data_IF_574453937781
#
_entry.id   IF_574453937781
#
_cell.length_a   1.000
_cell.length_b   1.000
_cell.length_c   1.000
_cell.angle_alpha   90.00
_cell.angle_beta   90.00
_cell.angle_gamma   90.00
#
_symmetry.space_group_name_H-M   'P 1'
#
loop_
_entity.id
_entity.type
_entity.pdbx_description
1 polymer ?
#
# COMPACT_ATOMS: atom_id res chain seq x y z
N UNK A 1 21.28 14.69 32.54
CA UNK A 1 21.91 13.67 31.15
C UNK A 1 20.84 12.17 31.20
N UNK A 2 19.64 12.73 30.32
CA UNK A 2 18.60 12.30 30.31
C UNK A 2 19.22 11.08 28.64
N UNK A 3 19.38 10.15 28.74
CA UNK A 3 19.53 9.07 26.97
C UNK A 3 18.31 9.43 26.31
N UNK A 4 18.03 10.07 25.94
CA UNK A 4 16.69 9.51 24.41
C UNK A 4 17.00 8.56 24.21
N UNK A 5 16.30 7.30 24.79
CA UNK A 5 16.56 5.71 23.73
C UNK A 5 15.93 6.45 21.95
N UNK A 6 16.31 6.76 21.17
CA UNK A 6 15.89 6.23 19.44
C UNK A 6 15.70 5.14 19.66
N UNK A 7 14.48 4.15 20.24
CA UNK A 7 13.94 3.46 19.32
C UNK A 7 13.54 3.27 17.77
N UNK A 8 14.53 2.79 17.03
CA UNK A 8 14.22 2.60 15.54
C UNK A 8 13.57 1.55 15.28
N UNK A 9 12.40 1.75 15.58
CA UNK A 9 11.47 0.15 15.12
C UNK A 9 11.33 0.08 13.99
N UNK A 10 12.32 -0.88 13.34
CA UNK A 10 12.25 -1.21 11.75
C UNK A 10 10.80 -1.83 11.95
N UNK A 11 9.59 -1.00 11.73
CA UNK A 11 7.92 -1.78 11.96
C UNK A 11 7.61 -0.66 10.26
N UNK A 12 7.83 -1.33 9.41
CA UNK A 12 7.18 -1.27 8.34
C UNK A 12 5.57 -0.98 8.62
N UNK A 13 4.76 0.03 8.48
CA UNK A 13 3.75 0.57 8.82
C UNK A 13 2.71 -1.01 8.24
N UNK A 14 1.88 -1.45 9.38
CA UNK A 14 0.95 -2.98 8.25
C UNK A 14 -0.21 -2.20 7.03
N UNK A 15 -0.42 -0.79 7.54
CA UNK A 15 -1.02 -0.06 6.67
C UNK A 15 -0.88 -0.52 5.38
N UNK A 16 1.01 0.15 4.98
CA UNK A 16 1.41 0.39 3.63
C UNK A 16 1.54 -1.09 3.36
N UNK A 17 1.94 -2.54 3.86
CA UNK A 17 2.17 -3.85 3.38
C UNK A 17 0.31 -4.38 2.67
N UNK A 18 -0.56 -3.63 3.91
CA UNK A 18 -2.01 -4.13 3.36
C UNK A 18 -2.37 -3.62 2.22
N UNK A 19 -2.14 -2.13 2.04
CA UNK A 19 -2.35 -1.35 0.41
C UNK A 19 -1.99 -1.98 -0.38
N UNK A 20 -0.46 -1.77 -0.32
CA UNK A 20 0.24 -2.33 -1.31
C UNK A 20 -0.43 -4.10 -1.79
N UNK A 21 -0.32 -4.82 -0.90
CA UNK A 21 -1.06 -6.75 -1.10
C UNK A 21 -2.39 -6.13 -1.80
N UNK A 22 -3.32 -5.15 -1.38
CA UNK A 22 -4.66 -4.82 -1.89
C UNK A 22 -4.50 -4.11 -3.47
N UNK A 23 -3.98 -3.43 -3.07
CA UNK A 23 -4.09 -2.59 -5.09
C UNK A 23 -3.13 -2.82 -5.60
N UNK A 24 -2.09 -3.77 -5.53
CA UNK A 24 -1.10 -4.66 -6.85
C UNK A 24 -1.59 -5.10 -7.37
N UNK A 25 -2.62 -5.42 -7.45
CA UNK A 25 -3.73 -6.17 -8.32
C UNK A 25 -4.34 -4.71 -9.33
N UNK A 26 -4.16 -4.72 -10.32
CA UNK A 26 -4.75 -3.81 -11.04
C UNK A 26 -6.20 -3.79 -11.15
N UNK A 27 -7.25 -4.34 -11.00
CA UNK A 27 -8.44 -4.85 -10.94
C UNK A 27 -9.33 -3.83 -9.88
N UNK A 28 -8.11 -3.85 -9.07
CA UNK A 28 -8.52 -3.74 -7.71
C UNK A 28 -8.13 -2.09 -7.42
N UNK A 29 -6.78 -1.62 -7.88
CA UNK A 29 -6.28 -0.36 -8.18
C UNK A 29 -7.26 0.77 -9.55
N UNK A 30 -7.92 0.26 -10.61
CA UNK A 30 -9.26 0.41 -11.53
C UNK A 30 -10.31 0.85 -10.49
N UNK A 31 -10.71 0.54 -9.42
CA UNK A 31 -11.79 0.41 -8.76
C UNK A 31 -11.45 1.27 -7.87
N UNK A 32 -10.50 1.37 -7.19
CA UNK A 32 -9.54 2.69 -6.25
C UNK A 32 -10.05 3.78 -7.28
N UNK A 33 -9.44 3.95 -8.56
CA UNK A 33 -9.02 5.18 -9.05
C UNK A 33 -10.58 5.39 -9.30
N UNK A 34 -11.37 4.82 -9.59
CA UNK A 34 -13.11 4.98 -9.92
C UNK A 34 -13.55 5.70 -8.78
N UNK A 35 -13.44 5.05 -7.30
CA UNK A 35 -13.80 5.42 -6.15
C UNK A 35 -13.54 6.75 -6.10
N UNK A 36 -12.13 7.07 -6.29
CA UNK A 36 -11.28 8.50 -6.02
C UNK A 36 -12.21 9.74 -6.63
N UNK A 37 -12.21 9.72 -7.84
CA UNK A 37 -12.79 10.24 -8.86
C UNK A 37 -14.21 10.63 -8.66
N UNK A 38 -15.07 9.78 -7.64
CA UNK A 38 -15.99 10.48 -7.56
C UNK A 38 -15.78 11.78 -6.54
N UNK A 39 -14.74 11.73 -5.44
CA UNK A 39 -14.30 12.53 -4.45
C UNK A 39 -13.83 13.44 -4.64
N UNK A 40 -12.80 13.19 -5.79
CA UNK A 40 -11.41 14.26 -6.00
C UNK A 40 -11.90 14.77 -7.38
N UNK A 41 -11.57 15.79 -8.11
CA UNK A 41 -12.16 15.98 -9.27
C UNK A 41 -11.15 16.31 -10.23
N UNK A 42 -9.71 15.92 -9.76
CA UNK A 42 -8.72 15.89 -10.85
C UNK A 42 -8.56 14.45 -11.51
N UNK A 43 -8.99 13.60 -10.02
CA UNK A 43 -8.95 11.87 -10.73
C UNK A 43 -9.94 12.06 -11.18
N UNK A 44 -11.04 12.03 -10.83
CA UNK A 44 -12.08 12.33 -11.72
C UNK A 44 -12.18 12.74 -13.15
N UNK A 45 -11.78 13.78 -13.38
CA UNK A 45 -11.07 14.61 -14.87
C UNK A 45 -10.19 13.69 -15.47
N UNK A 46 -8.97 13.06 -14.46
CA UNK A 46 -7.97 11.88 -15.21
C UNK A 46 -8.72 10.70 -15.49
N UNK A 47 -9.27 10.25 -15.14
CA UNK A 47 -10.10 8.63 -15.35
C UNK A 47 -11.01 8.99 -16.94
N UNK A 48 -11.22 9.96 -17.13
CA UNK A 48 -11.89 10.36 -18.29
C UNK A 48 -10.98 10.11 -19.65
N UNK A 49 -9.84 10.77 -19.76
CA UNK A 49 -8.52 10.79 -20.53
C UNK A 49 -8.35 9.34 -20.32
N UNK A 50 -8.37 8.35 -20.19
CA UNK A 50 -7.47 7.19 -19.89
C UNK A 50 -8.18 6.18 -19.78
N UNK A 51 -7.70 5.29 -20.88
CA UNK A 51 -8.47 3.93 -20.86
C UNK A 51 -7.49 2.73 -19.59
N UNK A 52 -8.38 2.85 -18.42
CA UNK A 52 -8.45 2.07 -17.50
C UNK A 52 -8.67 0.32 -17.80
N UNK A 53 -9.19 0.06 -18.59
CA UNK A 53 -8.79 -1.16 -18.93
C UNK A 53 -7.21 -1.92 -19.40
N UNK A 54 -6.27 -0.77 -19.98
CA UNK A 54 -5.12 -1.16 -20.57
C UNK A 54 -4.09 -0.52 -19.20
N UNK A 55 -4.77 -0.47 -17.80
CA UNK A 55 -3.42 -0.75 -16.77
C UNK A 55 -2.47 -1.89 -16.53
N UNK A 56 -1.56 -1.03 -16.15
CA UNK A 56 -0.53 -2.17 -15.98
C UNK A 56 0.10 -1.95 -14.85
N UNK A 57 0.76 -2.57 -14.10
CA UNK A 57 1.71 -2.37 -12.96
C UNK A 57 3.18 -2.21 -13.48
N UNK A 58 3.79 -1.78 -13.40
CA UNK A 58 5.11 -1.55 -13.36
C UNK A 58 6.43 -2.14 -12.32
N UNK A 59 7.05 -3.49 -13.00
CA UNK A 59 7.23 -4.01 -11.62
C UNK A 59 8.07 -3.37 -11.29
N UNK A 60 8.62 -3.79 -9.42
CA UNK A 60 9.13 -3.24 -8.66
C UNK A 60 11.03 -3.09 -8.97
N UNK A 61 11.70 -3.95 -9.80
CA UNK A 61 13.12 -4.36 -10.43
C UNK A 61 13.20 -3.32 -11.55
N UNK A 62 12.27 -2.38 -12.29
CA UNK A 62 12.23 -1.06 -13.08
C UNK A 62 12.16 -0.28 -11.65
N UNK A 63 12.29 -0.02 -10.73
CA UNK A 63 12.58 1.03 -9.61
C UNK A 63 14.06 1.01 -9.23
N UNK A 64 15.09 1.35 -10.11
CA UNK A 64 16.07 1.61 -9.67
C UNK A 64 16.47 2.40 -8.48
N UNK A 65 15.51 2.56 -7.43
CA UNK A 65 15.53 2.64 -6.27
C UNK A 65 16.33 2.38 -5.38
N UNK A 66 17.05 1.53 -5.16
CA UNK A 66 17.61 0.65 -4.18
C UNK A 66 18.44 1.30 -3.18
N UNK A 67 18.23 2.65 -2.91
CA UNK A 67 19.38 3.39 -2.11
C UNK A 67 18.29 4.04 -0.96
N UNK A 68 16.61 4.58 -1.54
CA UNK A 68 16.06 5.88 -0.02
C UNK A 68 14.46 5.04 -0.04
N UNK A 69 13.72 4.27 -0.37
CA UNK A 69 12.28 4.04 -0.26
C UNK A 69 12.06 3.52 -1.88
N UNK A 70 11.01 3.05 -1.50
CA UNK A 70 10.27 2.52 -2.94
C UNK A 70 8.78 3.07 -2.80
N UNK A 71 8.56 3.32 -3.89
CA UNK A 71 7.08 3.84 -4.33
C UNK A 71 6.34 2.84 -3.95
N UNK A 72 5.29 2.89 -3.61
CA UNK A 72 4.28 1.99 -3.17
C UNK A 72 4.11 1.19 -4.36
N UNK A 73 3.24 1.96 -4.94
CA UNK A 73 2.87 1.26 -6.44
C UNK A 73 3.11 2.24 -7.35
N UNK A 74 3.48 1.41 -8.83
CA UNK A 74 3.82 2.41 -10.24
C UNK A 74 2.89 1.63 -11.49
N UNK A 75 2.20 1.92 -11.71
CA UNK A 75 1.23 1.76 -13.10
C UNK A 75 1.61 2.93 -14.82
N UNK A 76 1.30 1.63 -15.36
CA UNK A 76 1.43 2.99 -17.10
C UNK A 76 -0.18 2.65 -17.10
N UNK A 77 -0.78 3.33 -18.36
CA UNK A 77 -2.20 3.19 -18.68
C UNK A 77 -2.13 3.89 -20.01
N UNK A 78 -3.03 3.53 -21.22
CA UNK A 78 -2.85 4.45 -22.52
C UNK A 78 -4.10 5.66 -22.34
N UNK A 79 -3.89 6.75 -23.21
CA UNK A 79 -4.77 7.66 -23.43
C UNK A 79 -6.32 6.66 -23.92
N UNK A 80 -7.16 7.47 -23.31
CA UNK A 80 -8.87 6.97 -24.17
C UNK A 80 -8.66 7.41 -25.67
N UNK A 81 -8.29 8.79 -26.08
CA UNK A 81 -8.14 8.85 -27.15
C UNK A 81 -7.75 7.85 -28.83
N UNK A 82 -6.84 7.37 -28.38
CA UNK A 82 -6.10 5.81 -29.23
C UNK A 82 -4.92 6.69 -29.53
N UNK A 83 -4.19 7.83 -29.00
CA UNK A 83 -3.08 8.08 -29.53
C UNK A 83 -2.25 7.16 -29.21
N UNK A 84 -0.56 7.03 -29.08
CA UNK A 84 0.25 5.48 -28.68
C UNK A 84 0.76 6.68 -27.28
N UNK A 85 0.07 7.31 -26.36
CA UNK A 85 0.88 8.08 -25.59
C UNK A 85 0.75 7.08 -24.10
N UNK A 86 1.27 6.81 -23.83
CA UNK A 86 1.16 6.52 -21.72
C UNK A 86 1.31 7.23 -21.10
N UNK A 87 0.46 6.84 -20.05
CA UNK A 87 0.18 7.80 -19.03
C UNK A 87 1.44 6.90 -17.65
N UNK A 88 2.06 7.69 -16.56
CA UNK A 88 2.32 6.77 -15.76
C UNK A 88 1.60 7.09 -14.72
N UNK A 89 1.48 6.34 -13.44
CA UNK A 89 0.89 6.69 -12.26
C UNK A 89 1.78 5.94 -11.46
N UNK A 90 2.26 7.50 -10.26
CA UNK A 90 2.80 6.40 -9.08
C UNK A 90 1.45 6.57 -8.09
N UNK A 91 1.56 5.70 -7.11
CA UNK A 91 0.39 5.63 -6.14
C UNK A 91 1.54 5.76 -4.78
N UNK A 92 1.20 6.48 -3.95
CA UNK A 92 1.98 6.42 -2.68
C UNK A 92 0.78 6.68 -1.85
N UNK A 93 0.89 5.67 -0.61
CA UNK A 93 -0.11 5.70 0.52
C UNK A 93 0.77 5.95 1.93
N UNK A 94 -0.36 6.99 2.68
CA UNK A 94 0.02 7.66 4.12
C UNK A 94 -0.61 6.66 4.66
N UNK A 95 -0.37 6.35 6.50
CA UNK A 95 -0.81 6.87 7.08
C UNK A 95 -0.73 7.57 8.47
N UNK A 96 0.40 8.82 8.44
CA UNK A 96 0.50 9.64 9.11
C UNK A 96 0.95 10.80 8.13
N UNK A 97 1.07 12.06 9.05
CA UNK A 97 1.98 13.00 8.40
C UNK A 97 3.47 12.88 7.85
N UNK A 98 3.68 13.53 6.78
CA UNK A 98 4.88 13.10 6.45
C UNK A 98 5.58 14.50 5.43
N UNK A 99 6.15 15.25 5.51
CA UNK A 99 6.96 16.31 5.61
C UNK A 99 7.94 16.33 4.37
N UNK A 100 8.18 15.07 4.08
CA UNK A 100 9.00 14.42 3.09
C UNK A 100 8.00 14.02 2.10
N UNK A 101 7.07 13.61 1.80
CA UNK A 101 5.95 13.04 1.08
C UNK A 101 6.07 13.49 -0.62
N UNK A 102 6.40 14.53 -0.31
CA UNK A 102 6.43 15.35 -2.19
C UNK A 102 8.10 15.29 -2.42
N UNK A 103 9.08 15.41 -1.49
CA UNK A 103 10.11 15.10 -2.01
C UNK A 103 10.57 13.32 -2.66
N UNK A 104 9.75 12.69 -1.52
CA UNK A 104 9.57 11.18 -2.10
C UNK A 104 9.22 10.95 -3.70
N UNK A 105 7.90 11.52 -3.61
CA UNK A 105 7.02 11.12 -4.49
C UNK A 105 7.78 11.87 -6.11
N UNK A 106 8.81 13.21 -5.62
CA UNK A 106 9.77 13.89 -7.07
C UNK A 106 10.77 12.64 -7.73
N UNK A 107 11.00 12.07 -6.56
CA UNK A 107 12.30 10.66 -7.11
C UNK A 107 11.38 9.35 -7.89
N UNK A 108 10.58 9.68 -7.04
CA UNK A 108 9.14 8.15 -7.71
C UNK A 108 9.09 8.68 -9.21
N UNK A 109 8.68 9.91 -9.32
CA UNK A 109 8.31 10.41 -10.84
C UNK A 109 9.44 10.49 -11.96
N UNK A 110 10.55 11.01 -11.18
CA UNK A 110 11.88 11.04 -11.87
C UNK A 110 12.23 9.52 -12.30
N UNK A 111 12.05 8.52 -11.39
CA UNK A 111 12.00 6.97 -12.08
C UNK A 111 11.23 6.08 -12.70
N UNK A 112 10.20 6.50 -12.74
CA UNK A 112 9.10 6.31 -13.65
C UNK A 112 9.22 6.98 -15.48
N UNK A 113 9.44 8.43 -15.63
CA UNK A 113 10.12 8.96 -16.75
C UNK A 113 11.33 8.73 -16.82
N UNK A 114 12.21 8.21 -16.11
CA UNK A 114 13.67 7.68 -16.72
C UNK A 114 13.43 6.30 -17.70
N UNK A 115 12.43 5.25 -16.67
CA UNK A 115 12.42 3.94 -17.34
C UNK A 115 12.35 4.11 -18.78
N UNK A 116 11.46 4.90 -19.18
CA UNK A 116 10.23 5.11 -20.66
C UNK A 116 11.69 5.98 -21.83
N UNK A 117 12.80 6.47 -20.90
CA UNK A 117 13.57 7.74 -21.47
C UNK A 117 14.45 6.68 -22.21
N UNK A 118 15.24 5.72 -22.30
CA UNK A 118 16.28 4.91 -22.69
C UNK A 118 15.70 4.55 -23.75
N UNK A 119 14.65 4.21 -24.44
CA UNK A 119 14.51 3.81 -25.81
C UNK A 119 13.75 4.54 -26.41
N UNK A 120 13.60 5.83 -26.81
CA UNK A 120 12.96 6.47 -27.37
C UNK A 120 13.31 8.54 -27.08
N UNK A 121 13.91 8.94 -28.63
CA UNK A 121 14.23 10.53 -28.37
C UNK A 121 13.28 10.91 -27.39
N UNK A 122 13.19 11.47 -26.36
CA UNK A 122 12.07 12.44 -25.75
C UNK A 122 10.98 12.54 -25.92
N UNK A 123 10.39 11.16 -25.76
CA UNK A 123 8.72 11.08 -25.71
C UNK A 123 8.15 11.31 -23.70
N UNK A 124 8.52 12.58 -23.44
CA UNK A 124 7.97 12.41 -21.59
C UNK A 124 6.73 11.92 -21.63
N UNK A 125 7.08 10.41 -20.67
CA UNK A 125 5.63 10.13 -20.25
C UNK A 125 4.65 10.83 -19.12
N UNK A 126 3.86 11.67 -19.61
CA UNK A 126 3.06 12.57 -18.35
C UNK A 126 2.98 11.80 -17.21
N UNK A 127 3.17 12.00 -15.75
CA UNK A 127 2.96 10.95 -15.64
C UNK A 127 2.42 11.84 -13.93
N UNK A 128 0.96 10.66 -13.72
CA UNK A 128 0.33 11.81 -12.66
C UNK A 128 0.88 10.63 -11.42
N UNK A 129 0.83 11.83 -10.20
CA UNK A 129 1.03 11.11 -8.98
C UNK A 129 -0.15 10.94 -8.16
N UNK A 130 -0.34 9.82 -7.06
CA UNK A 130 -1.74 10.07 -5.78
C UNK A 130 -1.30 9.91 -4.99
N UNK A 131 -1.80 10.37 -3.80
CA UNK A 131 -1.43 10.23 -2.91
C UNK A 131 -2.67 10.20 -1.92
N UNK A 132 -2.62 8.51 -1.47
CA UNK A 132 -3.85 7.65 -0.34
C UNK A 132 -3.60 8.00 1.01
N UNK A 133 -4.58 8.78 1.76
CA UNK A 133 -4.34 9.24 3.43
C UNK A 133 -5.31 8.45 3.58
N UNK A 134 -5.06 7.69 4.78
CA UNK A 134 -5.74 7.13 6.11
C UNK A 134 -5.60 7.17 7.49
N UNK A 135 -4.89 8.35 7.86
CA UNK A 135 -4.32 8.74 8.77
C UNK A 135 -5.57 9.29 9.29
N UNK A 136 -4.90 9.70 11.10
CA UNK A 136 -5.97 9.75 12.00
C UNK A 136 -6.00 11.75 12.08
N UNK A 137 -5.23 12.35 11.38
CA UNK A 137 -5.10 13.55 11.73
C UNK A 137 -5.47 14.52 10.26
N UNK A 138 -5.82 15.54 10.25
CA UNK A 138 -6.38 16.49 9.40
C UNK A 138 -4.52 16.53 8.45
N UNK A 139 -4.51 16.51 7.83
CA UNK A 139 -3.60 16.35 6.57
C UNK A 139 -3.62 16.41 4.96
N UNK A 140 -3.15 17.66 4.72
CA UNK A 140 -2.91 17.41 3.09
C UNK A 140 -1.83 18.38 2.90
N UNK A 141 -0.94 17.42 1.97
CA UNK A 141 0.80 17.90 2.16
C UNK A 141 0.24 18.77 0.49
N UNK A 142 -0.76 19.42 0.19
CA UNK A 142 -0.78 19.82 -1.03
C UNK A 142 -1.26 21.19 -0.95
N UNK A 143 -2.22 21.04 0.28
CA UNK A 143 -2.82 22.65 0.77
C UNK A 143 -1.89 23.59 1.19
N UNK A 144 -2.37 24.62 1.43
CA UNK A 144 -1.41 25.81 0.86
C UNK A 144 -0.30 25.69 0.17
N UNK A 145 0.58 24.87 -0.33
CA UNK A 145 1.89 25.08 -1.04
C UNK A 145 2.24 25.79 -1.91
N UNK A 146 1.21 26.45 -2.47
CA UNK A 146 1.09 28.25 -3.40
C UNK A 146 0.61 29.06 -2.94
N UNK A 147 0.31 29.35 -1.34
CA UNK A 147 -0.12 30.38 -0.47
C UNK A 147 0.69 31.08 0.14
N UNK A 148 2.45 30.91 -0.21
CA UNK A 148 3.64 31.11 0.31
C UNK A 148 4.52 31.76 -1.08
N UNK A 149 3.82 31.68 -2.77
CA UNK A 149 4.51 31.85 -3.59
C UNK A 149 3.84 33.20 -4.59
N UNK A 150 4.63 33.90 -5.22
CA UNK A 150 3.87 34.84 -5.87
C UNK A 150 2.83 34.17 -6.88
N UNK A 151 1.87 34.81 -7.22
CA UNK A 151 0.82 34.53 -7.97
C UNK A 151 0.94 33.73 -9.68
N UNK A 152 2.31 34.08 -10.17
CA UNK A 152 2.67 33.57 -11.47
C UNK A 152 3.23 31.88 -10.79
N UNK A 153 3.62 31.54 -9.78
CA UNK A 153 4.25 30.26 -9.67
C UNK A 153 2.98 29.34 -9.36
N UNK A 154 1.15 29.77 -9.35
CA UNK A 154 0.20 29.18 -9.17
C UNK A 154 -0.33 27.58 -10.25
N UNK A 155 0.52 26.96 -9.62
CA UNK A 155 -0.18 25.39 -11.03
C UNK A 155 1.68 25.08 -10.89
N UNK A 156 2.55 25.86 -11.09
CA UNK A 156 3.62 25.65 -11.31
C UNK A 156 5.02 25.23 -10.35
N UNK A 157 4.40 24.87 -9.15
CA UNK A 157 5.48 24.45 -7.93
C UNK A 157 5.90 22.80 -7.86
N UNK A 158 4.93 22.46 -8.70
CA UNK A 158 5.26 20.97 -8.76
C UNK A 158 5.90 20.30 -10.20
N UNK A 159 7.09 20.38 -10.51
CA UNK A 159 7.24 19.55 -11.37
C UNK A 159 6.71 18.19 -12.26
N UNK A 160 5.28 17.90 -11.29
CA UNK A 160 4.74 16.49 -11.93
C UNK A 160 3.19 16.91 -11.10
N UNK A 161 2.36 16.60 -11.89
CA UNK A 161 0.75 16.37 -11.77
C UNK A 161 1.00 15.52 -10.34
N UNK A 162 0.50 16.27 -9.46
CA UNK A 162 -0.20 15.47 -7.97
C UNK A 162 -1.64 15.41 -7.61
N UNK A 163 -2.49 14.79 -7.25
CA UNK A 163 -3.04 14.81 -6.59
C UNK A 163 -3.18 14.05 -5.09
N UNK A 164 -4.31 14.26 -4.35
CA UNK A 164 -4.59 13.95 -3.00
C UNK A 164 -5.49 13.93 -2.71
N UNK A 165 -5.71 12.51 -1.84
CA UNK A 165 -7.10 11.52 -1.82
C UNK A 165 -7.35 10.93 -0.30
N UNK A 166 -7.72 11.94 0.58
CA UNK A 166 -8.19 11.28 1.85
C UNK A 166 -9.10 10.64 1.79
N UNK A 167 -8.87 8.77 2.41
CA UNK A 167 -9.49 7.77 1.68
C UNK A 167 -10.95 7.94 2.96
N UNK A 168 -10.92 8.83 3.59
CA UNK A 168 -12.20 8.95 4.51
C UNK A 168 -13.49 9.96 4.13
N UNK A 169 -13.01 10.51 3.02
CA UNK A 169 -13.88 11.13 2.04
C UNK A 169 -14.45 10.17 1.04
N UNK A 170 -14.53 9.03 0.98
CA UNK A 170 -14.65 8.10 -0.07
C UNK A 170 -16.19 7.64 1.02
N UNK A 171 -17.24 8.03 0.71
CA UNK A 171 -18.48 6.83 1.22
C UNK A 171 -17.97 5.53 1.72
N UNK A 172 -18.78 5.12 2.31
CA UNK A 172 -18.54 3.57 2.84
C UNK A 172 -19.60 2.79 1.73
N UNK A 173 -20.98 3.41 1.87
CA UNK A 173 -21.59 3.02 0.62
C UNK A 173 -21.73 2.98 -0.65
N UNK A 174 -20.62 3.88 -1.21
CA UNK A 174 -19.83 3.98 -2.74
C UNK A 174 -18.50 2.28 -2.36
N UNK A 175 -18.23 2.55 -1.41
CA UNK A 175 -17.14 1.09 -0.80
C UNK A 175 -18.07 0.14 -1.27
N UNK A 176 -18.73 -0.03 -0.40
CA UNK A 176 -19.09 -1.41 -0.59
C UNK A 176 -20.47 -1.73 -1.99
N UNK A 177 -20.71 -0.89 -1.97
CA UNK A 177 -21.64 -1.03 -3.70
C UNK A 177 -20.27 -1.46 -4.98
N UNK A 178 -19.32 -1.04 -4.66
CA UNK A 178 -18.18 -1.54 -5.46
C UNK A 178 -18.17 -2.66 -5.87
N UNK A 179 -18.01 -2.87 -7.60
CA UNK A 179 -18.13 -4.08 -8.49
C UNK A 179 -16.95 -5.05 -7.29
N UNK A 180 -15.88 -4.35 -7.53
CA UNK A 180 -15.00 -5.64 -6.61
C UNK A 180 -15.07 -5.50 -4.90
N UNK A 181 -15.78 -5.88 -4.41
CA UNK A 181 -15.61 -6.53 -3.13
C UNK A 181 -14.62 -6.37 -2.48
N UNK A 182 -13.54 -6.82 -2.71
CA UNK A 182 -12.24 -6.65 -1.98
C UNK A 182 -11.37 -5.18 -2.25
N UNK A 183 -11.75 -4.35 -2.94
CA UNK A 183 -11.42 -3.76 -2.78
C UNK A 183 -12.23 -2.09 -2.21
N UNK A 184 -13.60 -2.71 -1.73
CA UNK A 184 -14.31 -1.90 -1.47
C UNK A 184 -14.26 -1.66 0.33
N UNK A 185 -14.10 -3.30 0.38
CA UNK A 185 -14.06 -4.25 2.09
C UNK A 185 -12.94 -3.46 2.46
N UNK A 186 -11.79 -3.49 1.75
CA UNK A 186 -10.49 -3.17 1.84
C UNK A 186 -10.03 -2.04 2.65
N UNK A 187 -10.86 -0.67 1.36
CA UNK A 187 -11.07 0.58 1.82
C UNK A 187 -11.15 0.96 2.95
N UNK A 188 -13.05 -0.21 3.68
CA UNK A 188 -13.50 0.43 5.07
C UNK A 188 -12.83 -0.24 6.00
N UNK A 189 -12.04 -1.01 5.69
CA UNK A 189 -11.30 -1.76 7.06
C UNK A 189 -10.30 -0.85 7.15
N UNK A 190 -9.65 -0.39 6.38
CA UNK A 190 -8.53 0.60 6.53
C UNK A 190 -9.18 2.01 7.03
N UNK A 191 -10.20 2.54 6.59
CA UNK A 191 -10.43 3.90 7.35
C UNK A 191 -11.29 3.63 8.27
N UNK A 192 -11.32 2.72 8.89
CA UNK A 192 -11.94 2.27 10.37
C UNK A 192 -10.94 1.58 11.33
N UNK A 193 -9.97 1.78 10.86
CA UNK A 193 -8.51 0.30 11.81
C UNK A 193 -9.15 1.00 13.17
N UNK A 194 -8.87 2.28 13.29
CA UNK A 194 -8.50 3.05 14.55
C UNK A 194 -9.97 3.58 15.42
N UNK A 195 -11.11 3.09 14.82
CA UNK A 195 -12.65 3.09 15.10
C UNK A 195 -13.39 2.24 15.19
N UNK A 196 -13.34 1.71 16.66
CA UNK A 196 -13.82 0.48 17.34
C UNK A 196 -15.53 0.73 16.80
N UNK A 197 -16.05 1.33 17.03
CA UNK A 197 -17.61 2.07 16.65
C UNK A 197 -18.30 1.60 15.02
N UNK A 198 -17.45 2.30 14.57
CA UNK A 198 -17.77 2.66 13.13
C UNK A 198 -17.61 1.09 12.47
N UNK A 199 -16.33 0.32 13.01
CA UNK A 199 -15.68 -0.51 12.11
C UNK A 199 -16.58 -1.94 12.37
N UNK A 200 -17.22 -1.84 14.08
CA UNK A 200 -18.20 -2.48 14.16
C UNK A 200 -19.58 -2.85 13.51
N UNK A 201 -19.64 -1.47 13.15
CA UNK A 201 -21.09 -0.93 12.74
C UNK A 201 -21.00 -1.45 11.08
N UNK A 202 -19.99 -1.51 10.43
CA UNK A 202 -19.87 -1.68 9.42
C UNK A 202 -19.84 -3.18 8.78
N UNK A 203 -19.47 -3.96 10.27
CA UNK A 203 -19.17 -5.77 9.70
C UNK A 203 -20.44 -6.19 9.02
N UNK A 204 -21.85 -5.89 9.71
CA UNK A 204 -22.64 -6.43 8.98
C UNK A 204 -23.10 -6.10 7.28
N UNK A 205 -22.60 -4.94 6.89
CA UNK A 205 -22.66 -4.98 5.47
C UNK A 205 -21.32 -5.26 4.57
N UNK A 206 -20.66 -6.01 4.99
CA UNK A 206 -19.19 -7.06 4.44
C UNK A 206 -20.16 -8.17 4.36
N UNK A 207 -21.22 -8.56 4.61
CA UNK A 207 -21.41 -9.91 4.67
C UNK A 207 -22.38 -9.84 2.62
N UNK A 208 -22.80 -8.64 2.82
CA UNK A 208 -23.49 -8.41 1.44
C UNK A 208 -22.42 -8.24 0.57
N UNK A 209 -21.09 -7.84 0.85
CA UNK A 209 -20.08 -7.55 0.08
C UNK A 209 -19.36 -9.34 -0.69
N UNK A 210 -19.44 -9.52 0.64
CA UNK A 210 -19.00 -10.98 0.31
C UNK A 210 -19.53 -12.33 -0.12
N UNK A 211 -21.29 -12.36 0.08
CA UNK A 211 -21.59 -12.56 -1.40
C UNK A 211 -21.66 -12.89 -2.86
N UNK A 212 -21.24 -11.21 -3.52
CA UNK A 212 -20.20 -11.12 -4.77
C UNK A 212 -18.99 -11.63 -5.15
N UNK A 213 -18.28 -12.74 -3.77
CA UNK A 213 -17.32 -13.24 -4.10
C UNK A 213 -17.03 -14.94 -4.17
N UNK A 214 -16.13 -15.08 -4.88
CA UNK A 214 -15.82 -16.48 -4.89
C UNK A 214 -15.14 -16.82 -3.43
N UNK A 215 -16.42 -18.12 -3.08
CA UNK A 215 -15.39 -18.01 -1.17
C UNK A 215 -14.65 -18.26 -0.92
N UNK A 216 -13.30 -18.74 -1.76
CA UNK A 216 -11.89 -18.91 -1.27
C UNK A 216 -11.07 -17.50 -1.59
N UNK A 217 -11.54 -17.02 -2.31
CA UNK A 217 -11.27 -15.41 -2.46
C UNK A 217 -11.85 -14.44 -1.56
N UNK A 218 -13.72 -15.03 -0.83
CA UNK A 218 -13.80 -14.29 0.53
C UNK A 218 -12.74 -14.54 1.68
N UNK A 219 -12.31 -15.54 1.67
CA UNK A 219 -12.19 -16.64 3.06
C UNK A 219 -10.55 -15.77 2.96
N UNK A 220 -9.71 -15.79 1.86
CA UNK A 220 -8.51 -14.82 2.20
C UNK A 220 -8.64 -13.52 2.48
N UNK A 221 -9.65 -12.47 1.47
CA UNK A 221 -9.88 -11.53 1.83
C UNK A 221 -10.00 -11.19 3.54
N UNK A 222 -11.11 -11.78 3.60
CA UNK A 222 -11.18 -11.94 5.29
C UNK A 222 -9.64 -12.09 6.09
N UNK A 223 -9.17 -12.67 6.11
CA UNK A 223 -8.27 -13.74 6.60
C UNK A 223 -7.29 -12.35 6.62
N UNK A 224 -6.89 -11.81 5.88
CA UNK A 224 -6.28 -10.64 5.31
C UNK A 224 -6.51 -9.81 6.04
N UNK A 225 -7.67 -8.99 6.31
CA UNK A 225 -8.72 -7.94 6.39
C UNK A 225 -8.17 -8.10 8.26
N UNK A 226 -8.13 -9.41 8.89
CA UNK A 226 -8.18 -9.70 10.46
C UNK A 226 -6.79 -9.71 11.01
N UNK A 227 -5.46 -10.06 9.74
CA UNK A 227 -4.59 -9.71 10.22
C UNK A 227 -4.19 -8.59 10.28
N UNK A 228 -4.36 -7.70 8.91
CA UNK A 228 -4.08 -6.55 9.26
C UNK A 228 -4.86 -5.42 10.29
N UNK A 229 -6.23 -5.71 10.80
CA UNK A 229 -6.83 -5.03 11.57
C UNK A 229 -6.52 -5.28 13.21
N UNK A 230 -5.51 -6.50 13.10
CA UNK A 230 -4.85 -6.98 14.78
C UNK A 230 -4.06 -6.22 15.09
N UNK A 231 -3.41 -5.81 14.53
CA UNK A 231 -2.23 -4.48 14.29
C UNK A 231 -3.10 -3.10 15.37
N UNK A 232 -4.54 -2.94 15.17
CA UNK A 232 -4.99 -1.54 15.25
C UNK A 232 -6.07 -1.95 16.43
N UNK A 233 -6.47 -2.95 16.14
CA UNK A 233 -7.57 -3.16 17.02
C UNK A 233 -7.13 -4.09 18.69
N UNK A 234 -7.97 -3.73 19.51
CA UNK A 234 -7.78 -4.38 20.78
C UNK A 234 -8.17 -5.73 20.61
N UNK A 235 -8.09 -6.73 21.83
CA UNK A 235 -7.90 -7.99 21.18
C UNK A 235 -9.52 -8.45 21.59
N UNK A 236 -10.66 -7.61 22.11
CA UNK A 236 -11.65 -7.80 22.46
C UNK A 236 -12.37 -7.94 20.93
N UNK A 237 -12.07 -6.30 20.56
CA UNK A 237 -12.64 -6.08 18.87
C UNK A 237 -11.94 -6.92 18.16
N UNK A 238 -11.08 -7.47 17.99
CA UNK A 238 -10.85 -8.73 16.92
C UNK A 238 -11.86 -9.93 17.26
N UNK A 239 -11.87 -10.05 18.82
CA UNK A 239 -12.56 -11.19 18.70
C UNK A 239 -13.82 -10.95 18.57
N UNK A 240 -14.53 -9.91 18.36
CA UNK A 240 -15.92 -9.78 18.13
C UNK A 240 -16.29 -9.79 16.38
N UNK A 241 -14.99 -9.43 15.70
CA UNK A 241 -14.52 -9.60 14.05
C UNK A 241 -14.38 -10.67 13.99
N UNK A 242 -13.68 -11.70 14.79
CA UNK A 242 -13.72 -13.46 14.33
C UNK A 242 -14.98 -14.10 14.33
N UNK A 243 -15.35 -13.60 15.59
CA UNK A 243 -16.85 -14.32 15.68
C UNK A 243 -18.03 -13.53 14.56
N UNK A 244 -17.84 -12.48 14.29
CA UNK A 244 -19.04 -11.84 13.16
C UNK A 244 -18.50 -12.42 11.37
N UNK A 245 -17.05 -12.68 11.47
CA UNK A 245 -16.54 -13.51 10.43
C UNK A 245 -17.10 -14.91 10.17
N UNK A 246 -16.63 -15.40 11.24
CA UNK A 246 -17.12 -16.77 11.20
C UNK A 246 -18.70 -17.28 10.82
N UNK A 247 -19.65 -16.28 11.78
CA UNK A 247 -20.97 -16.33 11.67
C UNK A 247 -21.29 -15.79 10.16
N UNK A 248 -20.52 -14.99 9.73
CA UNK A 248 -20.81 -15.03 7.62
C UNK A 248 -20.69 -16.17 7.14
N UNK A 249 -19.37 -16.84 7.69
CA UNK A 249 -18.50 -18.27 7.11
C UNK A 249 -19.62 -19.25 6.97
N UNK A 250 -20.59 -19.02 8.07
CA UNK A 250 -21.32 -20.60 8.22
C UNK A 250 -22.13 -20.39 7.65
N UNK A 251 -22.79 -18.83 7.30
CA UNK A 251 -24.02 -18.72 6.44
C UNK A 251 -23.71 -18.86 5.36
N UNK A 252 -22.81 -18.78 4.36
CA UNK A 252 -22.09 -19.45 3.41
C UNK A 252 -22.16 -20.75 3.09
N UNK A 253 -22.09 -21.50 3.99
CA UNK A 253 -21.78 -22.83 3.53
C UNK A 253 -20.63 -23.43 3.84
N UNK A 254 -19.68 -22.70 4.02
CA UNK A 254 -18.16 -22.75 4.82
C UNK A 254 -18.13 -24.07 5.69
N UNK A 255 -18.43 -25.07 5.36
CA UNK A 255 -18.29 -26.45 6.23
C UNK A 255 -17.00 -26.04 7.24
N UNK A 256 -17.28 -26.13 8.44
CA UNK A 256 -16.59 -25.62 9.29
C UNK A 256 -15.66 -24.44 8.80
N UNK A 257 -16.11 -23.19 8.83
CA UNK A 257 -15.49 -21.55 8.96
C UNK A 257 -14.47 -21.51 9.68
N UNK A 258 -14.89 -21.82 10.80
CA UNK A 258 -13.43 -21.44 11.74
C UNK A 258 -12.38 -22.31 11.60
N UNK A 259 -12.46 -23.76 10.71
CA UNK A 259 -10.99 -24.26 10.78
C UNK A 259 -10.70 -23.94 9.56
N UNK A 260 -11.45 -23.61 8.10
CA UNK A 260 -11.03 -22.94 7.10
C UNK A 260 -10.14 -21.53 7.17
N UNK A 261 -10.91 -20.52 8.13
CA UNK A 261 -10.59 -19.39 8.19
C UNK A 261 -9.34 -19.86 9.48
N UNK A 262 -9.01 -20.34 9.96
CA UNK A 262 -8.02 -20.51 11.11
C UNK A 262 -6.74 -21.08 9.71
N UNK A 263 -6.86 -21.90 9.18
CA UNK A 263 -6.09 -22.45 8.26
C UNK A 263 -5.77 -21.70 7.03
N UNK A 264 -6.60 -20.36 6.52
CA UNK A 264 -6.17 -19.32 6.16
C UNK A 264 -5.02 -18.10 6.10
N UNK A 265 -5.46 -17.75 7.81
CA UNK A 265 -4.82 -17.16 8.75
C UNK A 265 -3.23 -17.98 8.59
N UNK A 266 -3.15 -19.03 9.13
CA UNK A 266 -2.07 -19.65 9.15
C UNK A 266 -1.58 -19.45 7.94
N UNK A 267 -2.01 -19.74 6.82
CA UNK A 267 -1.37 -20.02 5.27
C UNK A 267 -0.75 -18.35 5.05
N UNK A 268 -1.70 -17.32 5.24
CA UNK A 268 -1.49 -16.23 5.17
C UNK A 268 -0.05 -15.29 6.00
N UNK A 269 -0.01 -16.05 7.39
CA UNK A 269 0.76 -15.92 8.40
C UNK A 269 2.30 -16.54 7.90
N UNK A 270 2.29 -17.28 7.62
CA UNK A 270 3.23 -18.58 7.01
C UNK A 270 3.81 -17.08 5.53
N UNK A 271 3.12 -17.04 4.29
CA UNK A 271 3.33 -16.31 3.49
C UNK A 271 3.83 -14.85 3.78
N UNK A 272 3.75 -14.58 4.88
CA UNK A 272 3.98 -12.74 4.99
C UNK A 272 5.41 -12.95 5.92
N UNK A 273 5.30 -14.33 6.67
CA UNK A 273 7.19 -14.95 7.41
C UNK A 273 7.82 -14.87 6.18
N UNK A 274 7.49 -15.52 4.88
CA UNK A 274 8.03 -15.96 4.46
C UNK A 274 8.59 -14.80 3.48
N UNK A 275 8.02 -13.62 2.87
CA UNK A 275 8.37 -12.65 2.44
C UNK A 275 9.20 -11.94 3.14
N UNK A 276 9.40 -12.03 4.45
CA UNK A 276 10.44 -10.94 5.65
C UNK A 276 11.13 -11.84 5.61
N UNK A 277 11.22 -13.07 5.52
CA UNK A 277 12.44 -14.31 5.75
C UNK A 277 13.39 -13.53 4.18
N UNK A 278 12.69 -13.85 2.86
CA UNK A 278 13.51 -13.28 1.66
C UNK A 278 13.96 -12.16 1.69
N UNK A 279 13.38 -11.11 2.06
CA UNK A 279 13.69 -9.84 2.08
C UNK A 279 14.74 -9.99 2.93
N UNK A 280 14.80 -10.17 4.09
CA UNK A 280 16.06 -10.19 5.25
C UNK A 280 17.49 -11.06 4.49
N UNK A 281 17.09 -11.98 3.89
CA UNK A 281 17.83 -12.61 3.52
C UNK A 281 18.87 -11.78 1.94
N UNK A 282 17.92 -11.61 1.55
CA UNK A 282 18.37 -10.40 -0.10
C UNK A 282 19.01 -9.12 0.31
N UNK A 283 18.60 -8.71 1.71
CA UNK A 283 19.34 -7.30 2.58
C UNK A 283 20.95 -7.97 2.67
N UNK A 284 20.85 -8.99 3.37
CA UNK A 284 22.25 -9.56 4.24
C UNK A 284 22.74 -9.57 2.62
N UNK A 285 22.48 -10.48 1.56
CA UNK A 285 22.96 -10.92 0.54
C UNK A 285 23.95 -9.40 -0.27
N UNK A 286 23.21 -8.01 0.07
CA UNK A 286 23.28 -6.95 -0.67
C UNK A 286 24.14 -6.59 0.31
N UNK A 287 24.11 -6.34 1.59
CA UNK A 287 25.00 -5.83 2.53
C UNK A 287 26.50 -6.58 2.59
N UNK A 288 26.30 -7.75 2.22
CA UNK A 288 27.67 -8.72 1.84
C UNK A 288 28.61 -8.22 0.59
N UNK A 289 27.87 -8.28 -0.44
CA UNK A 289 28.12 -7.52 -1.92
C UNK A 289 28.90 -6.56 -1.59
N UNK A 290 28.08 -5.74 -1.41
CA UNK A 290 28.82 -4.14 -0.55
C UNK A 290 30.43 -4.08 -0.37
N UNK A 291 30.19 -4.85 1.22
CA UNK A 291 31.20 -5.20 2.10
C UNK A 291 32.48 -5.63 1.13
N UNK A 292 32.45 -6.59 -0.02
CA UNK A 292 33.41 -7.12 -0.68
C UNK A 292 33.60 -6.43 -1.65
N UNK A 293 33.08 -4.98 -2.55
CA UNK A 293 33.56 -4.38 -3.10
C UNK A 293 33.99 -2.90 -2.68
N UNK A 294 33.75 -2.94 -1.02
CA UNK A 294 34.81 -2.00 -0.57
C UNK A 294 36.16 -2.66 -0.07
N UNK A 295 36.09 -3.99 -0.15
CA UNK A 295 37.79 -4.91 0.06
C UNK A 295 38.10 -5.19 1.16
N UNK A 296 36.82 -5.54 1.88
CA UNK A 296 36.78 -6.51 3.05
C UNK A 296 36.56 -7.56 2.94
N UNK A 297 37.88 -8.31 3.76
CA UNK A 297 38.30 -10.24 3.45
C UNK A 297 36.85 -10.90 4.00
N UNK A 298 36.73 -12.04 3.14
CA UNK A 298 35.47 -12.77 3.55
C UNK A 298 35.42 -13.71 4.92
N UNK A 299 36.72 -13.54 5.47
CA UNK A 299 36.77 -14.25 6.94
C UNK A 299 35.71 -12.93 8.19
N UNK A 300 35.68 -11.62 7.56
CA UNK A 300 35.40 -10.43 8.88
C UNK A 300 33.83 -10.19 8.00
N UNK A 301 33.63 -10.48 6.99
CA UNK A 301 32.18 -10.69 6.26
C UNK A 301 31.58 -11.39 7.31
N UNK A 302 31.88 -13.31 7.40
CA UNK A 302 31.53 -14.19 7.40
C UNK A 302 31.26 -13.77 8.99
N UNK A 303 32.34 -13.07 9.73
CA UNK A 303 31.95 -12.70 11.32
C UNK A 303 30.89 -12.02 11.70
N UNK A 304 30.91 -10.86 10.31
CA UNK A 304 29.91 -10.16 11.12
C UNK A 304 28.02 -10.81 10.47
N UNK A 305 28.13 -11.77 9.85
CA UNK A 305 27.33 -12.51 9.48
C UNK A 305 26.72 -13.13 10.57
N UNK A 306 27.56 -13.67 11.12
CA UNK A 306 27.34 -14.43 12.66
C UNK A 306 26.81 -13.74 13.56
N UNK A 307 27.26 -12.63 14.10
CA UNK A 307 26.98 -11.68 14.95
C UNK A 307 25.80 -11.09 14.91
N UNK A 308 25.60 -10.95 12.87
CA UNK A 308 23.88 -10.11 12.92
C UNK A 308 23.02 -11.50 13.85
N UNK A 309 22.99 -12.69 12.88
CA UNK A 309 22.47 -14.51 13.27
C UNK A 309 21.84 -13.95 14.55
N UNK A 310 23.15 -13.92 15.76
CA UNK A 310 23.05 -14.45 16.80
C UNK A 310 22.47 -13.19 17.13
N UNK A 311 22.52 -11.92 17.02
CA UNK A 311 21.95 -10.75 17.73
C UNK A 311 20.07 -10.94 17.40
N UNK A 312 19.91 -11.53 16.25
CA UNK A 312 18.60 -11.82 15.64
C UNK A 312 18.13 -12.95 16.46
N UNK A 313 18.64 -13.87 16.75
CA UNK A 313 18.17 -15.02 17.40
C UNK A 313 17.57 -14.78 18.96
N UNK A 314 18.75 -13.87 19.35
CA UNK A 314 18.33 -13.31 20.54
C UNK A 314 16.97 -12.64 20.98
N UNK A 315 16.83 -11.46 19.47
CA UNK A 315 15.84 -11.21 19.73
C UNK A 315 14.78 -11.74 19.61
N UNK A 316 14.63 -13.14 18.92
CA UNK A 316 13.53 -14.09 18.51
C UNK A 316 13.01 -14.36 19.99
N UNK A 317 13.97 -14.56 21.01
CA UNK A 317 14.19 -15.35 22.46
C UNK A 317 13.55 -14.56 23.24
N UNK A 318 13.53 -13.27 23.10
CA UNK A 318 12.81 -12.41 23.97
C UNK A 318 11.23 -11.59 23.74
N UNK A 319 11.12 -11.87 22.62
CA UNK A 319 9.82 -11.45 22.17
C UNK A 319 8.59 -12.56 22.00
#
# INVERSE_FOLDING_TARGET
MTGTEQTTSLRRMPHDAFFRWLFADVGRLRHLLILSGKVNKDIGEFITEVDLDTLVRIPDSYSEVNETGEADLAFRVNVASGAPLLVGIVVEHKSGRDSGTLDQIARYVNSVMRIYNEHRAFSGLPTMAIIFYNGRENWDPLGGIEDNYPSYFRGKILPFICSFVNMADIPDSDCLACEDPATGMGIVAMKHAYDKENLLSVLPLFNEALKRMPHDEAACLIAKISIYLKEYVTQDVLKELDMAFVSIGQKYGFVSAGDVFRQKIAEARTEEQAKAQKQLADAQADTATALREMGIPENQIAEAQARIDALQKKRREQA
#
